data_IF_093633859279
#
_entry.id   IF_093633859279
#
_cell.length_a   1.000
_cell.length_b   1.000
_cell.length_c   1.000
_cell.angle_alpha   90.00
_cell.angle_beta   90.00
_cell.angle_gamma   90.00
#
_symmetry.space_group_name_H-M   'P 1'
#
loop_
_entity.id
_entity.type
_entity.pdbx_description
1 polymer ?
#
# COMPACT_ATOMS: atom_id res chain seq x y z
N UNK A 1 18.64 19.11 6.71
CA UNK A 1 18.53 18.73 7.44
C UNK A 1 17.86 17.57 7.25
N UNK A 2 17.76 15.56 7.68
CA UNK A 2 16.64 14.99 8.03
C UNK A 2 16.07 14.72 8.98
N UNK A 3 15.11 15.40 9.42
CA UNK A 3 14.60 15.27 10.57
C UNK A 3 13.95 13.94 10.36
N UNK A 4 14.48 13.54 12.29
CA UNK A 4 14.46 12.15 12.63
C UNK A 4 12.92 12.02 12.76
N UNK A 5 12.26 10.79 12.09
CA UNK A 5 10.94 10.67 12.20
C UNK A 5 10.56 10.77 13.99
N UNK A 6 11.72 10.20 14.61
CA UNK A 6 11.49 10.12 16.56
C UNK A 6 11.55 11.64 17.05
N UNK A 7 11.86 12.74 16.10
CA UNK A 7 11.48 13.96 16.73
C UNK A 7 10.17 14.64 16.28
N UNK A 8 8.97 14.03 15.63
CA UNK A 8 7.64 14.28 15.03
C UNK A 8 6.94 14.06 16.04
N UNK A 9 5.71 14.96 16.55
CA UNK A 9 4.42 14.89 17.37
C UNK A 9 3.83 13.56 16.48
N UNK A 10 2.98 12.89 16.47
CA UNK A 10 1.97 12.10 15.76
C UNK A 10 1.29 13.04 15.30
N UNK A 11 0.87 14.10 15.09
CA UNK A 11 -0.04 14.90 13.73
C UNK A 11 0.82 15.31 12.85
N UNK A 12 2.32 15.78 13.36
CA UNK A 12 3.64 15.57 12.16
C UNK A 12 3.70 14.65 11.26
N UNK A 13 4.08 13.35 12.29
CA UNK A 13 3.73 12.22 11.15
C UNK A 13 2.78 11.26 10.36
N UNK A 14 1.67 11.57 11.17
CA UNK A 14 0.72 11.42 10.35
C UNK A 14 0.21 12.11 8.92
N UNK A 15 0.39 13.43 9.04
CA UNK A 15 0.57 14.64 7.83
C UNK A 15 1.78 14.16 7.08
N UNK A 16 2.93 13.39 7.06
CA UNK A 16 3.99 13.51 6.73
C UNK A 16 3.44 11.98 6.04
N UNK A 17 2.78 11.10 6.52
CA UNK A 17 2.30 9.80 6.18
C UNK A 17 1.16 10.27 5.14
N UNK A 18 0.57 10.59 4.88
CA UNK A 18 -0.46 10.89 3.74
C UNK A 18 -0.20 11.60 3.27
N UNK A 19 0.89 12.91 2.99
CA UNK A 19 1.54 13.77 1.91
C UNK A 19 2.94 12.55 1.08
N UNK A 20 3.14 11.88 1.86
CA UNK A 20 3.84 11.33 1.09
C UNK A 20 3.43 9.40 0.61
N UNK A 21 3.01 8.85 1.55
CA UNK A 21 2.77 7.07 1.35
C UNK A 21 1.42 7.03 0.52
N UNK A 22 -0.02 8.20 1.28
CA UNK A 22 -1.15 7.96 1.01
C UNK A 22 -1.29 8.77 -0.42
N UNK A 23 -0.39 9.76 -0.91
CA UNK A 23 -0.55 10.99 -2.17
C UNK A 23 0.12 10.08 -3.19
N UNK A 24 1.22 9.03 -3.13
CA UNK A 24 1.46 8.41 -3.74
C UNK A 24 0.78 6.96 -3.76
N UNK A 25 0.24 6.27 -3.32
CA UNK A 25 -1.06 5.15 -3.35
C UNK A 25 -2.19 5.66 -4.52
N UNK A 26 -2.74 7.03 -4.11
CA UNK A 26 -3.78 7.40 -4.63
C UNK A 26 -3.51 8.01 -5.83
N UNK A 27 -2.32 8.27 -6.64
CA UNK A 27 -1.80 8.41 -8.17
C UNK A 27 -1.45 7.21 -8.57
N UNK A 28 -0.62 6.16 -7.73
CA UNK A 28 -0.09 5.25 -9.15
C UNK A 28 -1.16 3.96 -8.97
N UNK A 29 -2.36 3.49 -7.69
CA UNK A 29 -2.98 2.94 -7.79
C UNK A 29 -3.79 2.47 -9.05
N UNK A 30 -4.43 3.77 -9.24
CA UNK A 30 -5.46 3.96 -10.52
C UNK A 30 -4.80 3.39 -12.12
N UNK A 31 -3.52 4.30 -11.83
CA UNK A 31 -2.48 3.82 -12.91
C UNK A 31 -1.99 2.42 -13.00
N UNK A 32 -1.38 1.90 -12.16
CA UNK A 32 -0.84 0.48 -12.46
C UNK A 32 -2.33 -0.24 -12.70
N UNK A 33 -3.57 0.01 -12.25
CA UNK A 33 -4.57 -0.59 -12.58
C UNK A 33 -4.78 -0.82 -14.01
N UNK A 34 -4.73 0.42 -15.03
CA UNK A 34 -4.65 0.41 -16.16
C UNK A 34 -3.57 0.25 -17.12
N UNK A 35 -2.75 -0.10 -16.56
CA UNK A 35 -1.59 -0.69 -17.28
C UNK A 35 -1.61 -2.40 -17.02
N UNK A 36 -2.07 -2.26 -16.05
CA UNK A 36 -1.84 -4.16 -16.10
C UNK A 36 -2.84 -4.77 -16.71
N UNK A 37 -4.31 -4.01 -17.23
CA UNK A 37 -5.18 -4.19 -17.52
C UNK A 37 -4.71 -4.58 -19.31
N UNK A 38 -3.86 -3.09 -19.83
CA UNK A 38 -3.53 -3.38 -21.16
C UNK A 38 -2.56 -4.54 -21.23
N UNK A 39 -1.69 -4.82 -20.33
CA UNK A 39 -0.58 -5.56 -20.66
C UNK A 39 -1.65 -7.47 -20.52
N UNK A 40 -2.80 -7.45 -19.64
CA UNK A 40 -3.56 -8.41 -19.36
C UNK A 40 -3.86 -9.11 -21.04
N UNK A 41 -4.87 -8.14 -21.13
CA UNK A 41 -5.05 -7.68 -22.84
C UNK A 41 -4.16 -8.01 -23.66
N UNK A 42 -3.25 -7.43 -23.97
CA UNK A 42 -2.32 -7.99 -24.59
C UNK A 42 -1.40 -9.11 -24.73
N UNK A 43 -1.51 -9.62 -23.58
CA UNK A 43 -0.52 -11.00 -23.49
C UNK A 43 -0.83 -12.15 -22.33
N UNK A 44 -2.16 -11.34 -22.20
CA UNK A 44 -3.01 -13.20 -21.40
C UNK A 44 -3.09 -14.58 -21.46
N UNK A 45 -3.22 -14.55 -22.99
CA UNK A 45 -2.82 -15.42 -23.73
C UNK A 45 -2.03 -16.59 -23.92
N UNK A 46 -0.74 -15.50 -23.42
CA UNK A 46 0.23 -16.21 -23.40
C UNK A 46 1.06 -16.30 -21.98
N UNK A 47 0.51 -15.31 -21.38
CA UNK A 47 0.62 -15.05 -19.82
C UNK A 47 0.11 -15.43 -19.13
N UNK A 48 -0.67 -16.64 -18.75
CA UNK A 48 -1.87 -16.84 -17.94
C UNK A 48 -1.72 -16.09 -16.59
N UNK A 49 -0.34 -16.26 -16.05
CA UNK A 49 -0.77 -15.72 -14.68
C UNK A 49 -1.15 -14.01 -14.88
N UNK A 50 -1.33 -13.55 -15.64
CA UNK A 50 -1.45 -12.19 -15.64
C UNK A 50 -2.79 -11.78 -15.03
N UNK A 51 -3.79 -13.25 -15.02
CA UNK A 51 -5.26 -12.96 -14.77
C UNK A 51 -4.87 -13.03 -13.66
N UNK A 52 -4.22 -13.76 -12.72
CA UNK A 52 -4.14 -13.52 -11.45
C UNK A 52 -3.79 -12.15 -10.80
N UNK A 53 -2.43 -11.85 -11.57
CA UNK A 53 -1.74 -10.79 -11.06
C UNK A 53 -2.91 -9.44 -11.63
N UNK A 54 -3.77 -9.22 -12.10
CA UNK A 54 -4.80 -8.71 -12.13
C UNK A 54 -5.56 -8.67 -11.36
N UNK A 55 -6.31 -9.73 -10.98
CA UNK A 55 -6.97 -10.01 -9.83
C UNK A 55 -6.80 -9.74 -8.26
N UNK A 56 -5.58 -10.10 -8.34
CA UNK A 56 -4.98 -10.02 -6.58
C UNK A 56 -4.85 -8.34 -6.66
N UNK A 57 -4.38 -7.51 -7.67
CA UNK A 57 -4.42 -6.08 -7.50
C UNK A 57 -4.89 -5.30 -7.71
N UNK A 58 -6.38 -6.18 -7.97
CA UNK A 58 -7.40 -5.21 -7.75
C UNK A 58 -8.15 -5.45 -6.46
N UNK A 59 -7.96 -6.60 -5.53
CA UNK A 59 -8.14 -6.77 -4.62
C UNK A 59 -7.47 -5.46 -3.08
N UNK A 60 -5.76 -5.86 -3.68
CA UNK A 60 -5.01 -4.96 -2.54
C UNK A 60 -6.05 -3.92 -3.34
N UNK A 61 -6.26 -2.75 -4.07
CA UNK A 61 -6.49 -1.56 -4.54
C UNK A 61 -7.56 -1.54 -3.75
N UNK A 62 -8.39 -2.14 -3.83
CA UNK A 62 -9.95 -1.97 -3.04
C UNK A 62 -9.44 -1.96 -1.90
N UNK A 63 -9.21 -2.65 -0.64
CA UNK A 63 -8.32 -2.95 0.32
C UNK A 63 -7.74 -1.67 1.09
N UNK A 64 -7.06 -0.90 -0.15
CA UNK A 64 -5.94 0.18 -0.40
C UNK A 64 -6.88 1.47 0.31
N UNK A 65 -7.83 2.10 -1.13
CA UNK A 65 -8.50 3.08 -1.26
C UNK A 65 -10.00 3.02 -0.29
N UNK A 66 -10.20 1.86 0.75
CA UNK A 66 -10.67 2.02 2.02
C UNK A 66 -10.08 2.28 3.32
N UNK A 67 -9.09 1.93 2.66
CA UNK A 67 -7.76 1.69 4.55
C UNK A 67 -7.78 3.38 4.20
N UNK A 68 -6.86 4.06 3.46
CA UNK A 68 -6.45 5.27 3.64
C UNK A 68 -7.62 5.99 4.12
N UNK A 69 -8.53 6.21 3.83
CA UNK A 69 -10.08 6.49 3.97
C UNK A 69 -10.39 6.38 5.36
N UNK A 70 -10.13 5.37 6.17
CA UNK A 70 -10.32 5.25 7.51
C UNK A 70 -9.35 5.24 8.26
N UNK A 71 -8.08 5.44 8.13
CA UNK A 71 -6.88 6.32 8.45
C UNK A 71 -7.09 7.59 8.53
N UNK A 72 -7.04 8.28 7.58
CA UNK A 72 -7.13 9.92 7.25
C UNK A 72 -8.70 10.03 8.06
N UNK A 73 -9.90 9.41 7.84
CA UNK A 73 -10.96 10.09 8.75
C UNK A 73 -11.37 9.82 10.13
N UNK A 74 -11.18 8.80 10.54
CA UNK A 74 -10.97 7.66 11.83
C UNK A 74 -9.90 8.66 12.70
N UNK A 75 -9.01 7.88 12.43
CA UNK A 75 -7.57 8.22 13.48
C UNK A 75 -6.94 9.19 13.34
N UNK A 76 -6.28 9.38 12.07
CA UNK A 76 -5.27 10.62 11.86
C UNK A 76 -5.92 12.18 12.34
N UNK A 77 -7.06 12.29 11.90
CA UNK A 77 -7.86 13.45 12.39
C UNK A 77 -8.25 13.58 13.77
N UNK A 78 -8.17 12.89 14.80
CA UNK A 78 -8.20 12.39 16.21
C UNK A 78 -7.01 12.60 17.03
N UNK A 79 -5.62 12.47 16.15
CA UNK A 79 -4.46 12.44 17.11
C UNK A 79 -3.93 14.01 17.57
N UNK A 80 -3.80 14.12 18.73
CA UNK A 80 -3.51 15.45 19.55
C UNK A 80 -4.95 16.18 19.96
N UNK A 81 -6.59 15.23 19.74
CA UNK A 81 -7.41 15.33 20.47
C UNK A 81 -7.95 14.52 21.63
N UNK A 82 -8.12 15.36 23.12
CA UNK A 82 -8.29 13.77 24.22
C UNK A 82 -9.33 13.66 24.24
N UNK A 83 -9.76 12.58 24.53
CA UNK A 83 -11.14 11.86 25.12
C UNK A 83 -11.27 10.87 24.24
N UNK A 84 -10.74 9.88 23.48
CA UNK A 84 -11.22 8.61 23.29
C UNK A 84 -10.08 7.51 23.18
N UNK A 85 -9.42 7.00 23.87
CA UNK A 85 -8.37 6.39 23.81
C UNK A 85 -8.47 5.23 23.51
N UNK A 86 -9.93 4.15 23.66
CA UNK A 86 -10.28 3.06 23.50
C UNK A 86 -10.80 3.05 22.34
N UNK A 87 -11.72 3.78 21.51
CA UNK A 87 -12.13 4.06 20.01
C UNK A 87 -10.50 4.03 19.34
N UNK A 88 -9.99 4.61 19.60
CA UNK A 88 -8.21 4.79 18.57
C UNK A 88 -8.00 3.46 18.77
N UNK A 89 -7.71 2.63 20.08
CA UNK A 89 -7.26 1.22 19.87
C UNK A 89 -7.92 0.57 19.37
N UNK A 90 -9.28 0.34 19.48
CA UNK A 90 -10.04 -0.19 18.26
C UNK A 90 -9.87 -0.52 16.50
N UNK A 91 -9.67 0.95 16.47
CA UNK A 91 -9.56 1.28 14.88
C UNK A 91 -8.32 0.69 14.35
N UNK A 92 -6.84 1.03 15.65
CA UNK A 92 -5.88 0.44 14.98
C UNK A 92 -5.41 -0.88 14.94
N UNK A 93 -6.51 -1.28 15.85
CA UNK A 93 -6.15 -3.08 15.82
C UNK A 93 -6.87 -3.45 14.33
N UNK A 94 -8.23 -2.74 13.96
CA UNK A 94 -8.95 -3.01 12.66
C UNK A 94 -7.73 -2.72 11.51
N UNK A 95 -7.09 -1.51 11.41
CA UNK A 95 -6.44 -1.62 10.22
C UNK A 95 -4.68 -1.98 10.39
N UNK A 96 -4.69 -2.91 11.64
CA UNK A 96 -3.31 -3.73 11.41
C UNK A 96 -3.43 -4.91 10.88
N UNK A 97 -4.85 -5.26 11.25
CA UNK A 97 -5.50 -6.78 10.38
C UNK A 97 -5.37 -6.54 8.82
N UNK A 98 -5.90 -4.77 8.37
CA UNK A 98 -5.81 -4.62 6.56
C UNK A 98 -4.54 -5.15 6.33
N UNK A 99 -3.12 -4.36 7.22
CA UNK A 99 -1.94 -4.69 6.81
C UNK A 99 -1.44 -6.19 6.20
N UNK A 100 -1.68 -6.97 7.39
CA UNK A 100 -1.49 -8.46 7.35
C UNK A 100 -2.34 -8.96 6.41
N UNK A 101 -3.71 -8.34 5.66
CA UNK A 101 -4.22 -9.35 4.63
C UNK A 101 -3.89 -8.47 3.51
N UNK A 102 -3.18 -7.01 3.65
CA UNK A 102 -2.43 -6.69 2.19
C UNK A 102 -1.13 -7.15 1.91
N UNK A 103 -0.47 -7.38 2.93
CA UNK A 103 0.96 -8.24 2.89
C UNK A 103 0.67 -9.63 2.24
N UNK A 104 -0.22 -10.38 2.81
CA UNK A 104 -0.94 -11.90 1.87
C UNK A 104 -0.59 -11.26 0.35
N UNK A 105 -1.32 -10.59 -0.09
CA UNK A 105 -1.27 -10.13 -1.12
C UNK A 105 -0.20 -10.28 -1.74
N UNK A 106 0.53 -8.90 -1.19
CA UNK A 106 1.60 -8.60 -1.48
C UNK A 106 3.26 -9.80 -2.02
N UNK A 107 2.88 -10.53 -1.00
CA UNK A 107 3.37 -11.98 -0.73
C UNK A 107 2.83 -12.81 -2.10
N UNK A 108 2.00 -13.11 -2.40
CA UNK A 108 1.45 -13.66 -3.44
C UNK A 108 1.66 -12.76 -4.50
N UNK A 109 1.44 -11.94 -4.97
CA UNK A 109 2.36 -10.77 -6.17
C UNK A 109 4.02 -11.05 -6.47
N UNK A 110 4.29 -10.60 -5.31
CA UNK A 110 6.21 -11.21 -5.43
C UNK A 110 6.03 -12.87 -5.79
N UNK A 111 5.24 -13.64 -5.54
CA UNK A 111 5.68 -15.04 -5.53
C UNK A 111 5.63 -15.57 -7.48
N UNK A 112 4.41 -14.92 -7.51
CA UNK A 112 3.74 -15.55 -8.72
C UNK A 112 4.33 -14.65 -10.11
N UNK A 113 5.49 -13.72 -9.70
CA UNK A 113 5.77 -12.84 -10.02
C UNK A 113 7.76 -12.85 -10.73
N UNK A 114 7.94 -13.69 -9.81
CA UNK A 114 9.38 -14.00 -9.77
C UNK A 114 9.94 -13.17 -9.12
N UNK A 115 9.22 -12.61 -8.05
CA UNK A 115 9.99 -11.11 -7.43
C UNK A 115 9.74 -10.00 -8.34
N UNK A 116 8.86 -10.00 -9.16
CA UNK A 116 8.68 -9.05 -10.53
C UNK A 116 9.67 -9.04 -11.07
N UNK A 117 10.44 -9.91 -11.79
CA UNK A 117 11.81 -10.19 -12.45
C UNK A 117 10.78 -9.70 -14.11
N UNK A 118 11.91 -8.76 -14.41
CA UNK A 118 11.69 -8.88 -16.06
C UNK A 118 12.51 -8.58 -17.49
N UNK A 119 13.89 -9.69 -16.82
CA UNK A 119 14.83 -9.85 -17.61
C UNK A 119 14.00 -10.89 -18.88
N UNK A 120 13.37 -11.05 -19.19
CA UNK A 120 12.77 -11.83 -20.42
C UNK A 120 11.63 -11.53 -20.77
N UNK A 121 10.99 -10.14 -20.29
CA UNK A 121 9.88 -9.20 -20.58
C UNK A 121 10.62 -8.84 -22.00
N UNK A 122 9.56 -8.64 -23.00
CA UNK A 122 10.17 -7.49 -24.24
C UNK A 122 9.38 -6.12 -24.13
N UNK A 123 8.27 -6.53 -23.88
CA UNK A 123 7.29 -5.39 -23.83
C UNK A 123 7.51 -4.17 -22.62
N UNK A 124 7.53 -2.91 -23.49
CA UNK A 124 7.53 -1.84 -22.09
C UNK A 124 6.56 -1.84 -21.23
N UNK A 125 5.78 -1.90 -21.62
CA UNK A 125 4.20 -1.54 -21.02
C UNK A 125 4.47 -2.87 -19.79
N UNK A 126 4.78 -4.11 -19.97
CA UNK A 126 4.50 -4.99 -18.97
C UNK A 126 5.77 -4.89 -18.21
N UNK A 127 6.87 -4.82 -19.00
CA UNK A 127 7.88 -4.01 -18.01
C UNK A 127 7.59 -3.33 -16.89
N UNK A 128 7.02 -2.01 -17.16
CA UNK A 128 6.79 -1.29 -16.60
C UNK A 128 5.55 -1.51 -15.61
N UNK A 129 4.45 -2.47 -15.54
CA UNK A 129 3.56 -2.61 -15.16
C UNK A 129 4.75 -3.67 -13.72
N UNK A 130 5.03 -4.64 -14.34
CA UNK A 130 6.48 -4.85 -13.08
C UNK A 130 7.30 -4.32 -11.79
N UNK A 131 7.83 -3.03 -12.80
CA UNK A 131 8.40 -2.17 -11.88
C UNK A 131 7.35 -1.43 -10.85
N UNK A 132 6.46 -1.15 -11.65
CA UNK A 132 5.36 -0.10 -10.92
C UNK A 132 4.83 -1.37 -9.78
N UNK A 133 4.25 -2.49 -10.06
CA UNK A 133 3.81 -3.29 -8.68
C UNK A 133 5.10 -3.57 -7.57
N UNK A 134 6.16 -3.80 -8.27
CA UNK A 134 7.19 -4.00 -6.96
C UNK A 134 7.54 -2.81 -6.20
N UNK A 135 7.55 -1.05 -6.92
CA UNK A 135 7.52 -0.09 -6.33
C UNK A 135 6.59 0.25 -5.09
N UNK A 136 4.71 -0.20 -5.47
CA UNK A 136 4.01 -0.04 -4.73
C UNK A 136 4.29 -0.58 -3.48
N UNK A 137 5.11 -1.96 -3.65
CA UNK A 137 5.12 -2.86 -2.70
C UNK A 137 6.37 -2.59 -1.40
N UNK A 138 7.23 -1.58 -2.43
CA UNK A 138 8.65 -1.19 -0.84
C UNK A 138 7.52 -0.34 -0.82
N UNK A 139 7.07 0.66 -1.08
CA UNK A 139 6.75 1.84 -0.79
C UNK A 139 5.76 1.58 0.29
N UNK A 140 4.84 0.38 0.10
CA UNK A 140 3.81 -0.11 1.26
C UNK A 140 4.25 -0.52 2.37
N UNK A 141 5.54 -1.47 2.15
CA UNK A 141 5.99 -1.73 2.97
C UNK A 141 6.84 -1.13 4.27
N UNK A 142 7.33 0.26 3.57
CA UNK A 142 7.80 0.95 4.50
C UNK A 142 6.85 2.32 5.03
N UNK A 143 5.97 2.34 4.61
CA UNK A 143 4.78 2.94 5.35
C UNK A 143 3.86 1.93 6.52
N UNK A 144 3.77 0.95 6.35
CA UNK A 144 3.83 0.25 7.49
C UNK A 144 4.17 0.25 8.36
N UNK A 145 5.23 -0.15 7.46
CA UNK A 145 6.43 -0.25 9.14
C UNK A 145 6.70 1.34 9.98
N UNK A 146 6.60 1.97 9.19
CA UNK A 146 6.42 3.59 9.75
C UNK A 146 5.02 3.86 10.35
N UNK A 147 3.89 3.71 10.36
CA UNK A 147 2.55 3.54 11.10
C UNK A 147 2.96 2.33 12.38
N UNK A 148 3.24 1.17 12.19
CA UNK A 148 3.56 0.28 13.33
C UNK A 148 4.54 0.25 14.47
N UNK A 149 5.44 0.82 13.51
CA UNK A 149 6.30 1.25 14.31
C UNK A 149 6.60 2.28 15.43
N UNK A 150 5.95 3.16 15.04
CA UNK A 150 6.12 4.94 15.60
C UNK A 150 5.07 5.59 15.98
N UNK A 151 3.92 5.40 14.78
CA UNK A 151 2.81 5.96 14.97
C UNK A 151 1.30 5.10 15.52
N UNK A 152 1.53 3.90 15.58
CA UNK A 152 0.51 3.10 16.38
C UNK A 152 0.64 2.44 17.86
N UNK A 153 1.86 2.24 17.31
CA UNK A 153 2.66 1.23 18.82
C UNK A 153 2.30 1.40 20.27
N UNK A 154 1.62 2.70 20.28
CA UNK A 154 0.84 3.43 21.61
C UNK A 154 -0.64 2.88 21.72
N UNK A 155 -1.72 2.30 20.79
CA UNK A 155 -2.57 2.00 20.96
C UNK A 155 -3.00 0.72 20.84
N UNK A 156 -1.73 -0.78 20.52
CA UNK A 156 -1.90 -1.90 20.72
C UNK A 156 -0.97 -2.22 21.75
#
# INVERSE_FOLDING_TARGET
MTTSYNDMTKQELAKHIEEKYHAYLRENLPRTSELLYTVLSSHGSDYHVLFEVYSLFGQLRAILEQHLLKEETLLFSKLGHGNNAFAKKEIAIDLMKEHDRTRHILNRLKDITNGYDTTNILCSDFKQAYVMLNTITQDLLNHYYLEETMLLKEFV
#
